data_IF_010869047695
#
_entry.id   IF_010869047695
#
_cell.length_a   1.000
_cell.length_b   1.000
_cell.length_c   1.000
_cell.angle_alpha   90.00
_cell.angle_beta   90.00
_cell.angle_gamma   90.00
#
_symmetry.space_group_name_H-M   'P 1'
#
loop_
_entity.id
_entity.type
_entity.pdbx_description
1 polymer ?
#
# COMPACT_ATOMS: atom_id res chain seq x y z
N UNK A 1 -27.81 -22.14 10.48
CA UNK A 1 -26.28 -22.41 11.11
C UNK A 1 -26.07 -23.51 11.18
N UNK A 2 -25.35 -24.25 10.13
CA UNK A 2 -24.79 -25.27 10.32
C UNK A 2 -22.83 -24.82 10.17
N UNK A 3 -22.72 -24.99 10.95
CA UNK A 3 -21.01 -24.29 11.72
C UNK A 3 -20.18 -25.51 10.89
N UNK A 4 -19.42 -25.41 10.36
CA UNK A 4 -18.36 -26.59 9.52
C UNK A 4 -17.48 -26.92 10.81
N UNK A 5 -17.50 -27.72 11.49
CA UNK A 5 -16.69 -28.74 11.60
C UNK A 5 -15.97 -29.74 10.93
N UNK A 6 -15.39 -28.73 9.56
CA UNK A 6 -14.62 -29.52 8.72
C UNK A 6 -13.36 -29.54 9.43
N UNK A 7 -13.07 -31.12 9.68
CA UNK A 7 -11.38 -30.59 10.29
C UNK A 7 -10.24 -30.38 10.16
N UNK A 8 -9.53 -29.62 10.67
CA UNK A 8 -8.30 -28.76 9.60
C UNK A 8 -7.76 -29.48 8.41
N UNK A 9 -8.20 -28.60 7.22
CA UNK A 9 -7.43 -29.09 6.21
C UNK A 9 -5.84 -28.52 6.52
N UNK A 10 -5.00 -29.61 5.92
CA UNK A 10 -3.44 -29.07 5.99
C UNK A 10 -3.83 -27.60 5.30
N UNK A 11 -2.89 -26.58 5.76
CA UNK A 11 -2.45 -25.68 5.49
C UNK A 11 -1.87 -26.02 3.45
N UNK A 12 -2.45 -25.02 2.92
CA UNK A 12 -2.09 -25.26 1.45
C UNK A 12 -1.18 -23.86 0.87
N UNK A 13 -0.03 -24.43 0.50
CA UNK A 13 0.84 -23.29 -0.06
C UNK A 13 -0.14 -21.43 -0.17
N UNK A 14 -1.18 -21.88 -0.51
CA UNK A 14 -2.22 -20.48 -0.86
C UNK A 14 -2.30 -19.85 0.38
N UNK A 15 -2.50 -20.44 1.53
CA UNK A 15 -2.92 -20.39 2.65
C UNK A 15 -1.39 -19.87 3.73
N UNK A 16 -0.35 -20.02 3.37
CA UNK A 16 0.56 -19.86 3.54
C UNK A 16 1.06 -18.30 3.15
N UNK A 17 1.23 -18.46 1.69
CA UNK A 17 1.43 -17.03 0.75
C UNK A 17 0.52 -15.84 1.04
N UNK A 18 -1.01 -16.11 1.56
CA UNK A 18 -1.82 -15.66 2.03
C UNK A 18 -1.61 -14.70 3.47
N UNK A 19 -0.98 -15.62 4.42
CA UNK A 19 -0.50 -15.10 5.44
C UNK A 19 0.54 -14.27 5.50
N UNK A 20 1.68 -14.72 4.47
CA UNK A 20 2.35 -13.91 4.67
C UNK A 20 2.34 -12.25 3.99
N UNK A 21 1.66 -12.86 2.64
CA UNK A 21 1.11 -11.39 2.24
C UNK A 21 0.19 -10.36 3.19
N UNK A 22 -0.44 -10.76 3.91
CA UNK A 22 -1.35 -10.28 4.89
C UNK A 22 -0.58 -9.60 6.20
N UNK A 23 0.24 -10.11 6.17
CA UNK A 23 1.09 -9.94 7.84
C UNK A 23 2.11 -8.54 6.95
N UNK A 24 3.01 -8.81 6.05
CA UNK A 24 3.80 -7.13 5.26
C UNK A 24 2.58 -6.82 4.94
N UNK A 25 1.55 -6.76 4.14
CA UNK A 25 0.28 -5.68 4.46
C UNK A 25 0.44 -4.86 5.51
N UNK A 26 -0.12 -5.59 6.25
CA UNK A 26 -0.37 -4.72 7.91
C UNK A 26 0.77 -4.24 8.50
N UNK A 27 2.04 -4.85 8.01
CA UNK A 27 3.40 -3.85 8.25
C UNK A 27 3.12 -2.76 7.81
N UNK A 28 3.58 -2.38 6.96
CA UNK A 28 3.19 -1.54 5.50
C UNK A 28 2.51 -0.36 6.09
N UNK A 29 1.03 -0.92 6.11
CA UNK A 29 -0.10 -0.09 6.79
C UNK A 29 0.93 0.25 8.29
N UNK A 30 0.73 0.13 9.03
CA UNK A 30 0.44 0.55 10.41
C UNK A 30 1.91 1.03 10.41
N UNK A 31 2.79 0.73 10.10
CA UNK A 31 4.58 1.43 10.07
C UNK A 31 3.93 2.72 8.89
N UNK A 32 3.65 2.79 7.90
CA UNK A 32 3.66 4.07 7.11
C UNK A 32 2.96 5.26 7.55
N UNK A 33 1.66 4.82 8.30
CA UNK A 33 0.51 5.97 8.93
C UNK A 33 1.37 6.38 10.08
N UNK A 34 2.00 5.33 11.22
CA UNK A 34 2.70 5.76 12.50
C UNK A 34 4.14 6.86 11.98
N UNK A 35 5.13 6.40 10.78
CA UNK A 35 5.99 7.03 9.99
C UNK A 35 5.19 8.21 10.15
N UNK A 36 4.00 8.59 9.42
CA UNK A 36 3.62 9.83 9.12
C UNK A 36 2.98 10.53 9.98
N UNK A 37 2.18 10.09 10.75
CA UNK A 37 1.50 10.74 11.96
C UNK A 37 2.70 11.09 12.69
N UNK A 38 3.79 10.96 13.22
CA UNK A 38 5.42 11.33 13.77
C UNK A 38 5.75 12.32 13.57
N UNK A 39 5.63 12.05 11.75
CA UNK A 39 6.14 13.12 10.83
C UNK A 39 5.32 14.55 11.25
N UNK A 40 4.02 14.62 11.15
CA UNK A 40 2.96 15.65 11.16
C UNK A 40 3.04 15.85 12.84
N UNK A 41 3.06 15.61 13.42
CA UNK A 41 2.75 16.18 14.82
C UNK A 41 4.12 16.89 15.91
N UNK A 42 5.29 16.27 14.41
CA UNK A 42 6.50 17.67 15.03
C UNK A 42 6.03 18.83 14.41
N UNK A 43 5.90 20.51 14.52
CA UNK A 43 6.04 21.41 13.88
C UNK A 43 7.20 21.99 13.30
N UNK A 44 8.25 21.25 13.41
CA UNK A 44 9.55 21.62 12.91
C UNK A 44 9.09 21.17 11.55
N UNK A 45 8.85 20.28 10.99
CA UNK A 45 7.76 19.11 9.99
C UNK A 45 6.74 20.12 8.95
N UNK A 46 6.35 21.62 9.18
CA UNK A 46 5.33 21.84 8.93
C UNK A 46 6.05 22.54 7.63
N UNK A 47 5.32 22.13 6.77
CA UNK A 47 5.62 22.64 5.16
C UNK A 47 6.98 21.93 4.52
N UNK A 48 6.99 20.86 5.07
CA UNK A 48 8.23 19.64 4.88
C UNK A 48 7.11 18.75 4.08
N UNK A 49 8.52 17.43 3.57
CA UNK A 49 7.21 16.35 2.87
C UNK A 49 8.43 15.67 3.89
N UNK A 50 7.50 14.59 3.69
CA UNK A 50 7.60 13.32 4.38
C UNK A 50 8.40 12.26 3.01
N UNK A 51 9.68 12.00 3.39
CA UNK A 51 10.09 11.14 2.30
C UNK A 51 11.47 10.24 2.64
N UNK A 52 11.28 9.68 3.86
CA UNK A 52 11.75 8.82 5.13
C UNK A 52 11.23 7.42 5.58
N UNK A 53 12.03 6.79 5.51
CA UNK A 53 11.42 5.40 6.00
C UNK A 53 10.48 4.62 5.00
N UNK A 54 9.66 4.00 5.41
CA UNK A 54 8.51 3.41 3.78
C UNK A 54 8.20 4.31 2.98
N UNK A 55 7.77 5.80 3.46
CA UNK A 55 7.33 6.72 2.28
C UNK A 55 8.86 7.33 1.36
N UNK A 56 10.02 6.45 1.52
CA UNK A 56 11.38 6.67 0.74
C UNK A 56 10.98 6.02 -0.97
N UNK A 57 10.22 4.43 -0.76
CA UNK A 57 9.90 3.64 -1.37
C UNK A 57 8.84 3.97 -2.36
N UNK A 58 7.80 4.40 -1.51
CA UNK A 58 6.45 4.87 -2.29
C UNK A 58 6.00 5.49 -1.83
N UNK A 59 4.96 6.51 -2.23
CA UNK A 59 4.43 7.81 -1.81
C UNK A 59 3.06 7.28 -0.95
N UNK A 60 3.00 6.03 -1.39
CA UNK A 60 1.94 5.59 -0.75
C UNK A 60 1.55 4.46 -0.16
N UNK A 61 2.92 4.51 1.38
CA UNK A 61 3.16 2.68 1.68
C UNK A 61 2.15 2.21 2.48
N UNK A 62 0.96 3.05 3.04
CA UNK A 62 -0.17 2.30 3.49
C UNK A 62 -1.41 1.45 2.34
N UNK A 63 -1.40 2.29 1.22
CA UNK A 63 -2.42 1.78 0.16
C UNK A 63 -1.47 0.52 -0.43
N UNK A 64 -0.20 0.19 -0.63
CA UNK A 64 0.53 -0.79 -0.83
C UNK A 64 0.18 -1.80 0.04
N UNK A 65 0.04 -1.41 1.74
CA UNK A 65 -0.24 -2.31 2.93
C UNK A 65 -1.62 -2.94 2.62
N UNK A 66 -2.49 -2.09 2.47
CA UNK A 66 -3.96 -2.31 2.20
C UNK A 66 -4.25 -3.47 0.80
N UNK A 67 -2.84 -3.00 -0.32
CA UNK A 67 -3.75 -4.26 -1.84
C UNK A 67 -2.55 -5.88 -1.20
N UNK A 68 -1.51 -4.98 -0.61
CA UNK A 68 -1.08 -6.85 0.06
C UNK A 68 -2.10 -7.36 1.45
N UNK A 69 -3.04 -6.37 2.10
CA UNK A 69 -3.52 -7.23 2.71
C UNK A 69 -4.74 -8.02 2.12
N UNK A 70 -5.68 -7.45 1.17
CA UNK A 70 -6.69 -7.93 0.44
C UNK A 70 -6.50 -8.49 -0.97
N UNK A 71 -5.45 -8.91 -0.92
CA UNK A 71 -4.66 -10.18 -1.82
C UNK A 71 -4.59 -11.32 -1.02
N UNK A 72 -3.84 -11.08 0.35
CA UNK A 72 -4.01 -12.19 1.36
C UNK A 72 -5.10 -12.73 1.24
N UNK A 73 -6.05 -11.95 2.05
CA UNK A 73 -7.28 -12.48 1.96
C UNK A 73 -7.77 -12.98 0.82
N UNK A 74 -7.32 -12.92 -0.58
CA UNK A 74 -7.69 -13.59 -1.37
C UNK A 74 -7.00 -15.08 -1.83
N UNK A 75 -6.20 -14.87 -1.41
CA UNK A 75 -5.04 -16.15 -1.03
C UNK A 75 -5.62 -17.33 0.08
N UNK A 76 -6.45 -16.76 1.33
CA UNK A 76 -6.74 -17.24 1.80
C UNK A 76 -8.25 -17.98 1.01
N UNK A 77 -9.14 -16.98 1.01
CA UNK A 77 -10.16 -17.42 0.27
C UNK A 77 -10.20 -18.51 -0.46
N UNK A 78 -8.91 -18.56 -1.74
CA UNK A 78 -8.46 -19.88 -2.77
C UNK A 78 -7.83 -20.84 -2.26
N UNK A 79 -7.25 -20.78 -0.67
CA UNK A 79 -7.04 -21.91 -0.59
C UNK A 79 -8.15 -22.93 0.03
N UNK A 80 -9.64 -22.16 0.38
CA UNK A 80 -10.69 -22.48 0.81
C UNK A 80 -11.96 -22.68 -0.02
N UNK A 81 -11.25 -23.08 -1.40
CA UNK A 81 -12.01 -22.92 -2.56
C UNK A 81 -12.98 -21.50 -3.63
N UNK A 82 -12.70 -20.68 -2.23
CA UNK A 82 -13.74 -19.40 -2.75
C UNK A 82 -12.99 -19.34 -4.06
N UNK A 83 -12.14 -19.17 -5.19
CA UNK A 83 -11.91 -18.57 -6.10
C UNK A 83 -12.46 -17.51 -6.68
N UNK A 84 -13.96 -17.52 -6.32
CA UNK A 84 -14.72 -16.44 -6.80
C UNK A 84 -14.53 -15.15 -6.54
N UNK A 85 -13.94 -15.45 -5.20
CA UNK A 85 -13.69 -14.04 -4.49
C UNK A 85 -12.38 -12.83 -4.96
N UNK A 86 -12.05 -13.80 -6.05
CA UNK A 86 -10.83 -12.62 -6.52
C UNK A 86 -11.83 -11.43 -6.86
N UNK A 87 -12.86 -10.95 -7.31
CA UNK A 87 -13.40 -9.70 -7.40
C UNK A 87 -13.01 -8.50 -6.13
N UNK A 88 -12.92 -8.74 -5.34
CA UNK A 88 -12.81 -8.33 -4.32
C UNK A 88 -11.56 -7.63 -4.00
N UNK A 89 -10.24 -8.19 -4.00
CA UNK A 89 -8.67 -7.85 -4.47
C UNK A 89 -8.70 -7.00 -5.77
N UNK A 90 -9.19 -7.37 -6.97
CA UNK A 90 -9.09 -6.75 -8.06
C UNK A 90 -9.56 -5.39 -7.78
N UNK A 91 -11.07 -5.28 -7.60
CA UNK A 91 -11.52 -3.43 -7.37
C UNK A 91 -11.20 -3.17 -6.44
N UNK A 92 -10.62 -3.48 -5.26
CA UNK A 92 -9.57 -2.98 -4.24
C UNK A 92 -8.51 -2.31 -5.05
N UNK A 93 -7.35 -3.19 -5.66
CA UNK A 93 -6.71 -2.89 -6.68
C UNK A 93 -6.69 -1.47 -7.55
N UNK A 94 -7.86 -2.01 -8.25
CA UNK A 94 -8.44 -0.68 -8.88
C UNK A 94 -8.55 0.87 -8.58
N UNK A 95 -9.38 0.81 -7.36
CA UNK A 95 -9.84 1.58 -6.43
C UNK A 95 -8.43 2.58 -5.71
N UNK A 96 -7.67 1.74 -5.27
CA UNK A 96 -6.33 1.92 -4.80
C UNK A 96 -5.96 2.89 -5.86
N UNK A 97 -4.88 2.04 -7.52
CA UNK A 97 -4.76 2.49 -8.39
C UNK A 97 -5.11 4.11 -8.87
N UNK A 98 -6.07 3.99 -8.83
CA UNK A 98 -6.72 5.00 -9.89
C UNK A 98 -7.16 6.55 -8.73
N UNK A 99 -6.57 6.09 -7.49
CA UNK A 99 -6.94 6.99 -6.51
C UNK A 99 -5.55 7.44 -5.76
N UNK A 100 -4.27 6.51 -6.00
CA UNK A 100 -3.14 6.78 -5.85
C UNK A 100 -2.31 7.43 -6.03
N UNK A 101 -2.66 8.66 -6.91
CA UNK A 101 -1.36 9.39 -7.25
C UNK A 101 -2.07 10.61 -9.00
N UNK A 102 -2.99 10.08 -9.66
CA UNK A 102 -2.79 10.05 -11.19
C UNK A 102 -3.89 11.97 -11.47
N UNK A 103 -4.69 11.83 -10.70
CA UNK A 103 -5.41 13.09 -11.45
C UNK A 103 -5.89 14.25 -11.00
N UNK A 104 -6.17 14.18 -9.52
CA UNK A 104 -6.91 15.55 -8.52
C UNK A 104 -6.29 16.09 -8.03
N UNK A 105 -4.96 15.53 -7.39
CA UNK A 105 -3.92 16.55 -6.82
C UNK A 105 -2.32 17.16 -7.03
N UNK A 106 -2.46 17.15 -8.34
CA UNK A 106 -1.33 16.92 -9.25
C UNK A 106 -1.36 18.17 -9.79
N UNK A 107 -2.64 19.00 -10.18
CA UNK A 107 -2.68 19.79 -11.20
C UNK A 107 -2.73 21.16 -10.24
N UNK A 108 -3.29 21.20 -8.74
CA UNK A 108 -2.88 22.47 -7.70
C UNK A 108 -1.79 22.60 -6.51
N UNK A 109 -1.20 21.49 -6.34
CA UNK A 109 -0.27 21.36 -5.28
C UNK A 109 1.52 21.41 -6.26
N UNK A 110 1.73 21.00 -7.21
CA UNK A 110 2.68 21.10 -7.75
C UNK A 110 3.33 22.49 -8.21
N UNK A 111 2.92 23.38 -8.04
CA UNK A 111 2.53 25.08 -8.25
C UNK A 111 2.60 25.31 -7.11
N UNK A 112 2.24 25.05 -5.88
CA UNK A 112 2.25 25.21 -4.76
C UNK A 112 2.94 24.85 -3.44
N UNK A 113 3.80 24.23 -3.92
CA UNK A 113 4.88 23.52 -3.36
C UNK A 113 6.46 22.63 -4.14
N UNK A 114 7.43 23.03 -4.33
CA UNK A 114 8.29 22.66 -5.42
C UNK A 114 8.71 21.59 -4.70
N UNK A 115 9.12 21.15 -3.17
CA UNK A 115 9.45 20.06 -2.58
C UNK A 115 8.56 19.05 -2.99
N UNK A 116 7.23 19.18 -3.03
CA UNK A 116 6.53 17.93 -2.87
C UNK A 116 6.57 17.04 -4.99
N UNK A 117 6.50 18.63 -5.46
CA UNK A 117 7.12 18.53 -6.65
C UNK A 117 8.18 17.16 -7.47
N UNK A 118 9.47 17.53 -6.54
CA UNK A 118 10.62 16.72 -6.51
C UNK A 118 10.44 15.73 -5.89
N UNK A 119 9.48 15.48 -4.65
CA UNK A 119 9.63 14.10 -4.05
C UNK A 119 8.45 13.44 -5.17
N UNK A 120 7.44 13.68 -5.70
CA UNK A 120 6.77 13.29 -6.71
C UNK A 120 7.46 12.91 -8.03
N UNK A 121 8.54 12.99 -8.16
CA UNK A 121 9.37 13.14 -9.52
C UNK A 121 10.24 11.63 -8.93
N UNK A 122 11.07 12.13 -7.58
CA UNK A 122 11.74 10.62 -7.30
C UNK A 122 11.26 9.22 -6.47
N UNK A 123 9.75 9.36 -6.18
CA UNK A 123 9.23 8.66 -5.67
C UNK A 123 8.67 7.85 -6.29
N UNK A 124 8.44 6.51 -6.02
CA UNK A 124 7.09 5.52 -6.79
C UNK A 124 5.67 5.83 -6.02
N UNK A 125 5.15 6.07 -7.10
CA UNK A 125 3.27 6.16 -6.56
C UNK A 125 3.09 5.19 -5.89
N UNK A 126 3.07 3.72 -5.95
CA UNK A 126 2.55 2.85 -5.48
C UNK A 126 3.34 1.55 -5.01
N UNK A 127 4.36 0.65 -5.98
CA UNK A 127 4.83 -0.17 -5.75
C UNK A 127 6.22 0.69 -5.06
N UNK A 128 6.36 -0.34 -3.68
CA UNK A 128 7.89 0.28 -3.24
C UNK A 128 8.63 0.28 -4.18
N UNK A 129 9.96 0.93 -4.38
CA UNK A 129 10.99 0.67 -5.05
C UNK A 129 12.03 2.07 -5.24
N UNK A 130 13.22 1.21 -5.87
CA UNK A 130 14.17 1.98 -5.80
C UNK A 130 13.88 3.94 -6.41
N UNK A 131 14.73 4.72 -6.00
CA UNK A 131 14.39 5.89 -5.94
C UNK A 131 14.69 6.57 -7.76
N UNK A 132 13.90 7.44 -8.15
CA UNK A 132 13.95 7.32 -9.55
C UNK A 132 15.02 8.77 -10.08
N UNK A 133 16.12 8.44 -9.89
CA UNK A 133 17.48 9.57 -10.31
C UNK A 133 16.95 10.43 -11.50
N UNK A 134 16.90 11.78 -10.95
CA UNK A 134 16.68 12.86 -11.91
C UNK A 134 17.65 12.80 -12.73
N UNK A 135 17.74 12.82 -14.03
CA UNK A 135 18.49 13.02 -14.92
C UNK A 135 18.13 14.60 -14.95
N UNK A 136 19.49 15.25 -13.78
CA UNK A 136 19.93 16.45 -14.73
C UNK A 136 20.86 16.32 -15.89
N UNK A 137 20.43 16.95 -17.03
CA UNK A 137 20.86 17.05 -17.95
C UNK A 137 20.34 18.82 -18.42
#
# INVERSE_FOLDING_TARGET
LAGAAAGAAPLGLPDMLGVILFAVGLLFEAVGDLQLARFKSDPANAGRVMDRGLWRWTRHPNYFGDFCVWWGFYLLALGAGAWWSIAGPLIMSFLLLRFSGVRLLERDIGERRPAYAEYVRRTNAFFPGRRKEGTLS
#
